data_IF_552134271780
#
_entry.id   IF_552134271780
#
_cell.length_a   1.000
_cell.length_b   1.000
_cell.length_c   1.000
_cell.angle_alpha   90.00
_cell.angle_beta   90.00
_cell.angle_gamma   90.00
#
_symmetry.space_group_name_H-M   'P 1'
#
loop_
_entity.id
_entity.type
_entity.pdbx_description
1 polymer ?
#
# COMPACT_ATOMS: atom_id res chain seq x y z
N UNK A 1 -33.75 62.32 27.51
CA UNK A 1 -34.61 62.82 26.81
C UNK A 1 -36.04 63.66 27.75
N UNK A 2 -36.34 62.90 28.46
CA UNK A 2 -36.44 63.91 29.97
C UNK A 2 -35.80 64.52 31.33
N UNK A 3 -34.31 64.97 30.98
CA UNK A 3 -34.19 65.15 31.67
C UNK A 3 -34.38 66.26 32.98
N UNK A 4 -34.89 67.16 32.65
CA UNK A 4 -36.15 68.32 33.79
C UNK A 4 -36.86 67.77 34.32
N UNK A 5 -37.74 67.07 33.60
CA UNK A 5 -38.60 66.05 34.35
C UNK A 5 -38.33 65.61 35.38
N UNK A 6 -37.02 64.66 35.39
CA UNK A 6 -36.40 63.70 36.27
C UNK A 6 -35.56 64.88 37.75
N UNK A 7 -34.75 65.67 36.50
CA UNK A 7 -34.52 66.46 37.90
C UNK A 7 -35.81 67.41 38.64
N UNK A 8 -36.63 67.64 38.26
CA UNK A 8 -37.66 68.04 39.16
C UNK A 8 -38.30 66.96 40.00
N UNK A 9 -38.48 66.36 39.92
CA UNK A 9 -38.94 64.75 40.77
C UNK A 9 -38.19 64.21 41.95
N UNK A 10 -36.54 64.77 41.16
CA UNK A 10 -35.40 64.06 42.40
C UNK A 10 -35.75 65.64 43.09
N UNK A 11 -35.87 66.41 42.88
CA UNK A 11 -35.85 67.88 43.56
C UNK A 11 -37.06 68.03 44.58
N UNK A 12 -38.22 67.57 44.29
CA UNK A 12 -39.81 67.84 44.83
C UNK A 12 -39.61 66.44 46.07
N UNK A 13 -38.82 65.22 45.87
CA UNK A 13 -38.94 64.22 46.95
C UNK A 13 -37.93 64.90 47.87
N UNK A 14 -38.12 64.60 49.35
CA UNK A 14 -37.86 64.34 50.84
C UNK A 14 -36.43 63.95 50.74
N UNK A 15 -36.41 62.27 50.29
CA UNK A 15 -35.01 61.36 49.92
C UNK A 15 -34.88 60.71 49.12
N UNK A 16 -34.27 60.06 48.89
CA UNK A 16 -33.82 59.34 47.91
C UNK A 16 -34.48 57.74 47.68
N UNK A 17 -35.33 57.83 48.96
CA UNK A 17 -36.31 56.49 48.28
C UNK A 17 -37.45 56.92 47.83
N UNK A 18 -38.20 58.14 48.28
CA UNK A 18 -39.24 59.02 47.60
C UNK A 18 -38.92 58.82 46.47
N UNK A 19 -38.32 59.31 46.38
CA UNK A 19 -37.57 60.11 44.41
C UNK A 19 -37.04 58.66 43.78
N UNK A 20 -36.93 57.39 44.34
CA UNK A 20 -36.57 56.61 43.36
C UNK A 20 -38.20 55.78 43.30
N UNK A 21 -39.29 56.08 44.20
CA UNK A 21 -40.43 55.57 44.31
C UNK A 21 -41.59 55.94 43.12
N UNK A 22 -41.21 57.78 43.35
CA UNK A 22 -41.75 58.65 42.11
C UNK A 22 -41.27 58.49 40.84
N UNK A 23 -40.08 57.94 40.36
CA UNK A 23 -39.58 57.75 39.57
C UNK A 23 -39.81 56.58 38.69
N UNK A 24 -39.92 55.25 39.62
CA UNK A 24 -40.78 53.99 39.22
C UNK A 24 -41.94 54.70 39.00
N UNK A 25 -43.09 55.10 39.22
CA UNK A 25 -44.47 55.08 38.98
C UNK A 25 -44.75 56.37 37.73
N UNK A 26 -43.99 57.04 37.83
CA UNK A 26 -44.03 58.01 36.46
C UNK A 26 -42.94 57.82 35.31
N UNK A 27 -42.26 57.43 35.41
CA UNK A 27 -41.52 56.41 33.57
C UNK A 27 -41.95 55.20 34.11
N UNK A 28 -42.36 54.09 34.35
CA UNK A 28 -42.24 53.00 34.51
C UNK A 28 -40.90 52.05 34.92
N UNK A 29 -40.03 52.78 35.57
CA UNK A 29 -38.69 52.20 35.42
C UNK A 29 -38.66 51.42 36.80
N UNK A 30 -37.93 49.75 36.91
CA UNK A 30 -37.29 49.29 37.82
C UNK A 30 -36.77 50.37 38.77
N UNK A 31 -36.58 49.28 40.08
CA UNK A 31 -35.82 50.22 40.74
C UNK A 31 -34.46 50.24 41.19
N UNK A 32 -33.66 49.64 40.19
CA UNK A 32 -32.78 49.32 39.49
C UNK A 32 -32.13 50.48 38.64
N UNK A 33 -33.10 50.54 38.22
CA UNK A 33 -32.98 51.70 36.90
C UNK A 33 -33.01 53.27 37.41
N UNK A 34 -34.45 53.48 38.39
CA UNK A 34 -34.37 54.86 39.43
C UNK A 34 -33.27 54.63 40.29
N UNK A 35 -32.72 53.94 40.85
CA UNK A 35 -31.53 54.10 41.59
C UNK A 35 -30.36 54.71 40.76
N UNK A 36 -30.01 53.56 39.81
CA UNK A 36 -28.94 54.27 38.85
C UNK A 36 -29.17 55.87 38.25
N UNK A 37 -29.98 55.97 37.92
CA UNK A 37 -30.61 57.96 37.67
C UNK A 37 -30.51 58.53 39.04
N UNK A 38 -30.65 58.05 39.66
CA UNK A 38 -30.05 59.12 41.18
C UNK A 38 -28.81 58.99 41.60
N UNK A 39 -28.16 58.00 40.97
CA UNK A 39 -26.63 58.32 41.69
C UNK A 39 -25.32 58.63 40.48
N UNK A 40 -26.59 59.17 39.24
CA UNK A 40 -25.77 59.93 37.87
C UNK A 40 -25.10 60.95 38.35
N UNK A 41 -23.76 60.88 37.95
CA UNK A 41 -23.08 62.47 37.79
C UNK A 41 -23.62 63.27 36.95
N UNK A 42 -23.62 64.67 37.11
CA UNK A 42 -24.20 65.84 36.32
C UNK A 42 -23.53 65.69 34.54
N UNK A 43 -21.92 65.29 35.29
CA UNK A 43 -20.60 65.87 33.85
C UNK A 43 -21.43 64.33 32.71
N UNK A 44 -22.02 62.96 33.09
CA UNK A 44 -22.72 61.97 32.02
C UNK A 44 -23.45 62.89 31.17
N UNK A 45 -24.00 64.14 31.49
CA UNK A 45 -25.30 64.69 31.03
C UNK A 45 -25.11 65.47 29.54
N UNK A 46 -23.42 64.96 29.65
CA UNK A 46 -22.63 65.77 27.99
C UNK A 46 -23.22 64.88 27.02
N UNK A 47 -23.22 65.56 25.73
CA UNK A 47 -23.04 65.49 24.14
C UNK A 47 -22.68 64.31 24.11
N UNK A 48 -20.85 64.31 24.48
CA UNK A 48 -20.07 63.22 23.92
C UNK A 48 -20.27 62.22 24.97
N UNK A 49 -20.63 62.25 26.09
CA UNK A 49 -21.02 61.00 27.41
C UNK A 49 -22.16 60.60 26.57
N UNK A 50 -23.37 60.77 26.18
CA UNK A 50 -24.08 60.63 25.63
C UNK A 50 -23.70 59.67 24.55
N UNK A 51 -23.39 60.22 23.51
CA UNK A 51 -23.14 59.20 22.26
C UNK A 51 -22.23 58.19 22.37
N UNK A 52 -21.06 58.44 23.66
CA UNK A 52 -20.66 57.16 23.98
C UNK A 52 -21.71 56.13 24.60
N UNK A 53 -22.47 56.24 25.16
CA UNK A 53 -23.81 55.18 25.79
C UNK A 53 -24.15 54.32 24.78
N UNK A 54 -24.92 55.52 23.38
CA UNK A 54 -25.45 55.08 22.35
C UNK A 54 -25.07 54.37 21.39
N UNK A 55 -23.54 54.51 21.45
CA UNK A 55 -22.29 53.61 20.52
C UNK A 55 -22.10 52.12 21.56
N UNK A 56 -22.13 51.97 22.93
CA UNK A 56 -21.92 51.21 24.00
C UNK A 56 -23.38 49.99 23.39
N UNK A 57 -24.44 51.08 23.56
CA UNK A 57 -25.73 50.19 23.25
C UNK A 57 -25.66 49.49 21.80
N UNK A 58 -25.29 49.98 20.95
CA UNK A 58 -25.60 49.48 19.66
C UNK A 58 -24.71 48.49 19.43
N UNK A 59 -23.02 48.12 19.83
CA UNK A 59 -22.60 47.30 20.08
C UNK A 59 -23.00 46.19 20.87
N UNK A 60 -23.76 46.68 22.29
CA UNK A 60 -24.36 45.51 23.08
C UNK A 60 -25.37 44.83 22.44
N UNK A 61 -26.54 45.46 21.41
CA UNK A 61 -27.47 44.71 21.00
C UNK A 61 -26.95 44.56 19.79
N UNK A 62 -25.56 44.38 18.78
CA UNK A 62 -25.19 43.62 17.90
C UNK A 62 -24.74 42.20 18.51
N UNK A 63 -23.79 42.40 19.65
CA UNK A 63 -23.41 40.92 20.69
C UNK A 63 -24.59 40.32 20.74
N UNK A 64 -25.82 41.19 21.62
CA UNK A 64 -26.93 40.33 22.54
C UNK A 64 -27.76 39.48 20.72
N UNK A 65 -27.60 40.19 19.58
CA UNK A 65 -28.05 39.26 18.35
C UNK A 65 -27.32 38.65 17.97
N UNK A 66 -26.36 38.28 18.15
CA UNK A 66 -25.12 37.39 17.67
C UNK A 66 -25.14 35.93 18.48
N UNK A 67 -24.97 36.66 19.72
CA UNK A 67 -25.46 35.10 20.96
C UNK A 67 -26.89 34.54 20.70
N UNK A 68 -27.78 35.40 20.66
CA UNK A 68 -29.39 34.81 20.67
C UNK A 68 -29.21 34.09 19.26
N UNK A 69 -28.61 34.29 18.12
CA UNK A 69 -28.91 33.66 16.95
C UNK A 69 -27.83 32.57 17.38
N UNK A 70 -26.64 32.65 17.71
CA UNK A 70 -25.96 31.24 18.10
C UNK A 70 -26.92 30.23 19.23
N UNK A 71 -27.29 30.75 20.17
CA UNK A 71 -27.76 29.97 20.97
C UNK A 71 -28.99 29.50 20.84
N UNK A 72 -30.02 29.69 19.71
CA UNK A 72 -30.91 29.60 18.70
C UNK A 72 -30.90 27.53 17.98
N UNK A 73 -29.73 27.98 17.47
CA UNK A 73 -28.78 26.86 16.75
C UNK A 73 -28.08 26.05 17.08
N UNK A 74 -27.83 25.00 17.38
CA UNK A 74 -27.12 23.85 17.15
C UNK A 74 -25.87 23.53 16.70
N UNK A 75 -26.37 23.43 15.33
CA UNK A 75 -25.28 23.57 14.31
C UNK A 75 -24.19 24.66 14.26
N UNK A 76 -24.97 25.67 14.81
CA UNK A 76 -24.33 27.14 15.07
C UNK A 76 -22.89 26.90 15.66
N UNK A 77 -23.21 26.44 16.78
CA UNK A 77 -22.39 26.25 18.12
C UNK A 77 -21.67 24.96 17.88
N UNK A 78 -22.00 24.11 17.00
CA UNK A 78 -21.20 22.86 16.75
C UNK A 78 -20.22 23.21 15.74
N UNK A 79 -20.47 24.48 15.45
CA UNK A 79 -19.39 24.98 14.20
C UNK A 79 -18.46 25.69 15.00
N UNK A 80 -18.99 26.47 16.13
CA UNK A 80 -17.98 27.28 16.96
C UNK A 80 -17.10 26.38 17.67
N UNK A 81 -17.58 25.42 17.90
CA UNK A 81 -16.69 24.03 19.12
C UNK A 81 -15.72 23.63 17.82
N UNK A 82 -15.61 23.14 16.93
CA UNK A 82 -14.99 23.01 15.70
C UNK A 82 -14.39 24.03 15.46
N UNK A 83 -14.42 24.49 15.25
CA UNK A 83 -13.50 26.08 14.91
C UNK A 83 -12.59 26.54 15.49
N UNK A 84 -13.02 26.16 17.26
CA UNK A 84 -12.00 26.58 18.35
C UNK A 84 -10.99 25.34 18.34
N UNK A 85 -11.18 23.91 18.07
CA UNK A 85 -10.65 22.55 18.49
C UNK A 85 -9.53 22.50 16.89
N UNK A 86 -10.46 22.64 15.60
CA UNK A 86 -9.18 22.78 14.61
C UNK A 86 -7.94 24.22 14.92
N UNK A 87 -8.09 25.16 15.51
CA UNK A 87 -7.50 25.91 15.85
C UNK A 87 -6.50 25.67 17.12
N UNK A 88 -6.94 25.06 18.07
CA UNK A 88 -5.84 24.70 19.15
C UNK A 88 -5.40 23.25 18.59
N UNK A 89 -5.64 22.32 17.44
CA UNK A 89 -4.93 21.75 16.75
C UNK A 89 -4.04 21.97 15.95
N UNK A 90 -3.95 23.08 15.36
CA UNK A 90 -3.12 24.04 14.61
C UNK A 90 -1.95 24.59 15.29
N UNK A 91 -1.91 25.02 16.08
CA UNK A 91 -1.66 25.80 17.52
C UNK A 91 -0.74 24.81 18.48
N UNK A 92 -0.92 23.75 18.79
CA UNK A 92 -0.02 23.26 19.80
C UNK A 92 -0.46 21.54 19.07
N UNK A 93 -0.46 21.39 18.08
CA UNK A 93 -0.13 19.92 17.41
C UNK A 93 0.98 19.77 16.71
N UNK A 94 1.36 18.49 17.64
CA UNK A 94 3.12 17.88 17.19
C UNK A 94 2.66 16.78 16.40
N UNK A 95 4.10 16.27 15.38
CA UNK A 95 3.51 14.85 15.07
C UNK A 95 3.50 13.82 16.11
N UNK A 96 3.06 12.53 16.23
CA UNK A 96 3.04 11.24 16.60
C UNK A 96 4.19 11.19 16.79
N UNK A 97 4.84 10.83 18.17
CA UNK A 97 6.05 10.65 18.68
C UNK A 97 6.31 8.53 18.25
N UNK A 98 5.02 8.12 18.62
CA UNK A 98 5.13 6.82 19.06
C UNK A 98 4.40 6.03 17.70
N UNK A 99 5.25 4.65 16.86
CA UNK A 99 4.46 3.92 16.16
C UNK A 99 3.68 3.07 16.88
N UNK A 100 2.39 2.58 16.60
CA UNK A 100 1.48 1.30 17.00
C UNK A 100 1.46 0.72 15.98
N UNK A 101 2.52 -0.60 16.37
CA UNK A 101 2.40 -1.70 15.36
C UNK A 101 1.82 -2.35 16.49
N UNK A 102 1.68 -3.75 14.74
CA UNK A 102 0.10 -4.89 15.18
C UNK A 102 0.84 -6.18 16.30
N UNK A 103 2.08 -5.71 16.14
CA UNK A 103 3.03 -6.77 16.70
C UNK A 103 2.87 -6.94 18.20
N UNK A 104 2.30 -8.19 18.49
CA UNK A 104 1.70 -8.29 20.31
C UNK A 104 3.07 -7.99 21.15
N UNK A 105 3.79 -7.33 21.61
CA UNK A 105 5.01 -7.63 22.44
C UNK A 105 4.62 -8.58 23.29
N UNK A 106 5.27 -9.49 23.61
CA UNK A 106 4.92 -10.77 24.21
C UNK A 106 3.99 -12.18 23.45
N UNK A 107 3.64 -12.00 22.53
CA UNK A 107 3.12 -13.25 22.12
C UNK A 107 4.10 -14.04 21.91
N UNK A 108 4.15 -14.89 22.13
CA UNK A 108 5.28 -16.24 21.55
C UNK A 108 4.61 -16.10 20.08
N UNK A 109 4.99 -16.08 18.91
CA UNK A 109 4.56 -16.46 17.78
C UNK A 109 4.78 -17.87 17.39
N UNK A 110 3.49 -18.33 17.10
CA UNK A 110 3.62 -20.37 16.70
C UNK A 110 4.49 -20.42 15.75
N UNK A 111 5.37 -19.19 15.38
CA UNK A 111 6.62 -19.77 14.33
C UNK A 111 8.28 -19.82 15.24
N UNK A 112 8.34 -19.36 16.20
CA UNK A 112 9.21 -19.09 17.60
C UNK A 112 9.65 -20.78 18.11
N UNK A 113 8.11 -21.83 17.94
CA UNK A 113 7.82 -23.00 18.13
C UNK A 113 7.94 -23.83 16.97
N UNK A 114 8.10 -23.34 15.63
CA UNK A 114 8.70 -24.53 14.79
C UNK A 114 10.23 -24.59 14.56
N UNK A 115 10.43 -25.54 14.37
CA UNK A 115 11.48 -26.02 14.30
C UNK A 115 12.45 -25.23 12.62
N UNK A 116 13.38 -25.32 12.73
CA UNK A 116 14.06 -24.29 12.29
C UNK A 116 14.89 -25.65 11.01
N UNK A 117 14.36 -25.97 9.98
CA UNK A 117 14.99 -27.41 9.23
C UNK A 117 14.52 -27.29 7.82
N UNK A 118 16.04 -27.84 7.10
CA UNK A 118 16.09 -27.40 5.78
C UNK A 118 14.86 -28.60 5.03
N UNK A 119 14.04 -28.04 4.46
CA UNK A 119 13.08 -28.87 3.72
C UNK A 119 13.28 -28.35 1.73
N UNK A 120 13.08 -29.66 1.20
CA UNK A 120 12.53 -29.54 -0.24
C UNK A 120 11.16 -29.36 -0.40
N UNK A 121 10.88 -28.20 -1.38
CA UNK A 121 9.97 -27.94 -1.70
C UNK A 121 9.34 -28.47 -3.15
N UNK A 122 8.41 -28.86 -3.44
CA UNK A 122 7.96 -29.31 -5.25
C UNK A 122 6.39 -28.80 -5.05
N UNK A 123 6.78 -28.71 -5.86
CA UNK A 123 5.62 -27.87 -7.11
C UNK A 123 5.08 -28.16 -8.55
N UNK A 124 3.86 -28.88 -8.46
CA UNK A 124 3.48 -29.19 -9.69
C UNK A 124 2.97 -28.23 -10.62
N UNK A 125 3.32 -28.41 -12.37
CA UNK A 125 2.53 -27.65 -13.25
C UNK A 125 0.82 -27.43 -13.23
N UNK A 126 0.10 -28.68 -12.45
CA UNK A 126 -1.22 -28.41 -12.20
C UNK A 126 -1.45 -27.79 -10.55
N UNK A 127 -0.26 -27.33 -10.00
CA UNK A 127 -0.32 -26.09 -8.63
C UNK A 127 -0.50 -26.86 -7.21
N UNK A 128 -0.15 -27.90 -7.60
CA UNK A 128 0.62 -29.04 -6.45
C UNK A 128 1.54 -28.46 -5.78
N UNK A 129 1.36 -28.60 -4.03
CA UNK A 129 2.65 -27.91 -3.39
C UNK A 129 2.71 -29.41 -2.20
N UNK A 130 3.91 -29.49 -2.36
CA UNK A 130 4.21 -30.33 -0.97
C UNK A 130 5.17 -29.41 -0.36
N UNK A 131 5.91 -29.96 0.79
CA UNK A 131 7.35 -29.73 1.70
C UNK A 131 7.84 -31.26 1.88
N UNK A 132 8.91 -31.52 1.71
CA UNK A 132 9.25 -32.64 2.23
C UNK A 132 10.98 -32.64 3.16
N UNK A 133 10.74 -33.33 4.20
CA UNK A 133 12.07 -33.20 4.60
C UNK A 133 13.24 -33.69 3.57
N UNK A 134 14.55 -32.76 3.69
CA UNK A 134 15.33 -33.03 3.00
C UNK A 134 16.21 -34.19 2.95
N UNK A 135 16.42 -35.10 4.36
CA UNK A 135 16.75 -36.13 4.59
C UNK A 135 15.71 -37.37 4.13
N UNK A 136 14.64 -37.02 4.03
CA UNK A 136 13.79 -37.93 2.92
C UNK A 136 14.03 -37.65 1.14
N UNK A 137 14.92 -36.89 0.93
CA UNK A 137 15.17 -36.35 -0.58
C UNK A 137 16.46 -37.32 -0.34
N UNK A 138 17.86 -37.10 0.49
CA UNK A 138 19.14 -37.74 0.34
C UNK A 138 18.94 -39.12 0.33
N UNK A 139 18.64 -39.95 -0.35
CA UNK A 139 18.92 -41.37 -0.84
C UNK A 139 20.80 -41.04 -0.81
N UNK A 140 21.03 -42.36 0.24
CA UNK A 140 22.56 -42.84 0.54
C UNK A 140 22.80 -43.31 -1.28
N UNK A 141 23.79 -42.50 -1.89
CA UNK A 141 24.68 -43.47 -2.58
C UNK A 141 24.31 -43.02 -3.99
N UNK A 142 25.65 -43.72 -5.05
CA UNK A 142 25.10 -42.69 -6.52
C UNK A 142 24.42 -44.26 -7.30
N UNK A 143 23.83 -43.60 -8.14
CA UNK A 143 23.47 -44.76 -9.59
C UNK A 143 22.53 -45.80 -9.38
N UNK A 144 21.04 -45.38 -8.69
CA UNK A 144 19.76 -45.87 -9.22
C UNK A 144 19.27 -45.67 -11.17
N UNK A 145 19.87 -45.98 -11.69
CA UNK A 145 18.72 -45.51 -12.72
C UNK A 145 17.16 -46.33 -12.29
N UNK A 146 16.29 -45.84 -12.15
CA UNK A 146 15.11 -46.11 -11.78
C UNK A 146 14.26 -45.95 -10.29
N UNK A 147 14.97 -44.83 -9.74
CA UNK A 147 14.66 -43.79 -8.63
C UNK A 147 13.14 -43.10 -9.14
N UNK A 148 12.04 -44.01 -9.17
CA UNK A 148 10.40 -43.42 -9.25
C UNK A 148 10.77 -42.27 -9.17
N UNK A 149 10.22 -40.70 -9.42
CA UNK A 149 9.90 -39.79 -8.48
C UNK A 149 8.29 -39.66 -8.28
N UNK A 150 7.82 -38.96 -7.80
CA UNK A 150 6.06 -38.73 -7.31
C UNK A 150 5.98 -39.63 -8.35
N UNK A 151 4.21 -40.33 -7.60
CA UNK A 151 3.59 -41.15 -9.09
C UNK A 151 2.81 -39.81 -9.07
N UNK A 152 2.70 -39.25 -9.94
CA UNK A 152 1.93 -38.12 -10.92
C UNK A 152 1.03 -38.80 -12.07
N UNK A 153 0.30 -38.24 -12.27
CA UNK A 153 -1.11 -38.88 -12.75
C UNK A 153 -0.43 -38.47 -14.25
N UNK A 154 -0.71 -39.31 -15.31
CA UNK A 154 -0.81 -38.97 -16.90
C UNK A 154 -0.60 -37.53 -17.05
N UNK A 155 0.60 -36.85 -17.71
CA UNK A 155 0.84 -35.55 -17.71
C UNK A 155 1.00 -34.96 -16.52
N UNK A 156 0.90 -35.03 -15.18
CA UNK A 156 1.56 -33.85 -13.91
C UNK A 156 3.02 -33.76 -13.65
N UNK A 157 3.61 -33.21 -14.11
CA UNK A 157 5.51 -33.11 -13.61
C UNK A 157 5.80 -32.29 -12.87
N UNK A 158 6.97 -31.78 -12.04
CA UNK A 158 7.46 -31.55 -11.05
C UNK A 158 8.29 -29.97 -12.11
N UNK A 159 7.13 -29.20 -11.91
CA UNK A 159 7.64 -27.99 -12.43
C UNK A 159 8.64 -26.98 -11.15
N UNK A 160 8.36 -26.77 -10.18
CA UNK A 160 9.23 -26.41 -9.14
C UNK A 160 10.07 -27.29 -8.24
N UNK A 161 11.25 -27.08 -8.14
CA UNK A 161 12.10 -27.72 -7.01
C UNK A 161 12.80 -27.07 -6.40
N UNK A 162 13.23 -26.90 -5.34
CA UNK A 162 13.92 -25.56 -4.31
C UNK A 162 14.20 -26.65 -2.99
N UNK A 163 15.54 -26.18 -2.60
CA UNK A 163 15.35 -26.19 -0.76
C UNK A 163 15.62 -24.98 -0.30
N UNK A 164 14.40 -25.28 1.09
CA UNK A 164 14.20 -23.54 1.70
C UNK A 164 14.08 -24.06 3.17
N UNK A 165 14.51 -23.76 4.23
CA UNK A 165 14.13 -23.47 5.40
C UNK A 165 12.80 -23.20 5.52
N UNK A 166 12.06 -24.13 6.77
CA UNK A 166 10.76 -23.90 7.06
C UNK A 166 10.29 -22.34 7.55
N UNK A 167 11.11 -21.80 7.84
CA UNK A 167 10.80 -20.22 8.05
C UNK A 167 11.43 -19.25 6.99
N UNK A 168 11.44 -19.47 5.60
CA UNK A 168 11.62 -18.84 4.31
C UNK A 168 10.27 -18.91 3.91
N UNK A 169 10.24 -18.00 2.98
CA UNK A 169 9.02 -17.25 2.90
C UNK A 169 8.87 -18.07 1.10
N UNK A 170 7.63 -18.03 0.72
CA UNK A 170 7.55 -18.39 -1.31
C UNK A 170 6.77 -18.25 -1.35
N UNK A 171 7.02 -16.87 -2.21
CA UNK A 171 6.38 -15.65 -3.15
C UNK A 171 5.65 -16.82 -4.31
N UNK A 172 4.04 -16.37 -4.76
CA UNK A 172 3.76 -16.53 -6.27
C UNK A 172 2.92 -15.50 -6.54
N UNK A 173 3.44 -15.26 -8.15
CA UNK A 173 3.37 -14.38 -8.92
C UNK A 173 2.52 -14.70 -9.85
N UNK A 174 1.57 -14.38 -10.34
CA UNK A 174 0.10 -14.51 -11.16
C UNK A 174 0.17 -13.85 -12.44
N UNK A 175 -0.25 -14.34 -13.33
CA UNK A 175 -0.63 -13.70 -14.87
C UNK A 175 -1.21 -12.72 -14.77
N UNK A 176 -2.40 -12.60 -14.06
CA UNK A 176 -2.64 -11.24 -13.72
C UNK A 176 -2.03 -10.34 -12.75
N UNK A 177 -0.82 -10.23 -12.44
CA UNK A 177 -0.06 -9.28 -11.60
C UNK A 177 -0.19 -8.87 -10.47
N UNK A 178 -0.77 -10.20 -10.06
CA UNK A 178 -1.16 -10.60 -8.70
C UNK A 178 -0.22 -11.23 -7.75
N UNK A 179 0.49 -10.63 -6.66
CA UNK A 179 1.49 -11.54 -6.01
C UNK A 179 1.14 -11.98 -4.27
N UNK A 180 1.53 -13.01 -4.28
CA UNK A 180 1.00 -13.88 -2.86
C UNK A 180 2.06 -14.63 -2.40
N UNK A 181 2.08 -14.63 -0.64
CA UNK A 181 3.43 -15.40 -0.30
C UNK A 181 2.91 -16.03 0.90
N UNK A 182 3.45 -17.53 1.78
CA UNK A 182 3.20 -17.99 2.60
C UNK A 182 4.46 -18.02 3.26
N UNK A 183 4.58 -18.83 4.24
CA UNK A 183 5.84 -19.20 4.67
C UNK A 183 6.01 -20.83 4.41
N UNK A 184 7.08 -21.26 4.41
CA UNK A 184 7.35 -22.61 3.70
C UNK A 184 7.19 -23.72 4.97
N UNK A 185 6.76 -23.65 6.32
CA UNK A 185 6.17 -24.61 7.25
C UNK A 185 4.89 -24.51 6.73
N UNK A 186 3.79 -23.85 6.45
CA UNK A 186 2.23 -23.36 6.30
C UNK A 186 2.22 -24.71 4.67
N UNK A 187 2.87 -24.63 4.39
CA UNK A 187 2.95 -25.56 3.31
C UNK A 187 2.61 -27.12 3.65
N UNK A 188 2.05 -28.05 2.59
CA UNK A 188 1.51 -29.22 3.32
C UNK A 188 2.41 -30.19 3.45
N UNK A 189 2.88 -31.09 4.31
CA UNK A 189 3.88 -31.74 4.67
C UNK A 189 3.52 -33.08 4.00
N UNK A 190 4.29 -33.79 2.85
CA UNK A 190 4.25 -34.87 2.57
C UNK A 190 5.45 -35.73 2.19
N UNK A 191 5.24 -37.31 1.86
CA UNK A 191 5.95 -37.82 1.39
C UNK A 191 6.72 -37.38 0.13
N UNK A 192 7.80 -38.12 -0.69
CA UNK A 192 8.66 -37.98 -1.46
C UNK A 192 8.00 -38.37 -2.38
N UNK A 193 6.50 -39.13 -2.18
CA UNK A 193 5.89 -40.14 -2.99
C UNK A 193 3.88 -39.50 -3.18
N UNK A 194 4.02 -38.74 -2.20
CA UNK A 194 2.98 -38.20 -2.48
C UNK A 194 2.12 -37.02 -3.07
N UNK A 195 1.44 -36.58 -3.55
CA UNK A 195 1.16 -35.78 -4.90
C UNK A 195 0.70 -34.23 -3.91
N UNK A 196 0.83 -34.50 -3.08
CA UNK A 196 0.84 -32.28 -2.05
C UNK A 196 -1.05 -31.91 -2.36
N UNK A 197 -1.38 -31.15 -1.56
CA UNK A 197 -2.00 -30.38 -2.02
C UNK A 197 -2.08 -29.21 -2.86
N UNK A 198 -3.76 -28.80 -3.45
CA UNK A 198 -3.35 -27.69 -4.74
C UNK A 198 -3.66 -26.55 -3.51
N UNK A 199 -2.52 -25.42 -4.36
CA UNK A 199 -2.44 -24.46 -3.40
C UNK A 199 -3.21 -23.56 -3.97
N UNK A 200 -4.09 -23.67 -4.88
CA UNK A 200 -5.83 -23.31 -4.91
C UNK A 200 -6.00 -23.13 -4.31
N UNK A 201 -6.26 -24.20 -2.91
CA UNK A 201 -7.25 -24.31 -1.92
C UNK A 201 -6.85 -22.85 -1.19
N UNK A 202 -5.73 -22.66 -0.98
CA UNK A 202 -4.92 -21.62 0.29
C UNK A 202 -4.67 -20.14 -0.10
N UNK A 203 -5.44 -20.05 -1.57
CA UNK A 203 -5.60 -18.78 -2.05
C UNK A 203 -6.77 -18.10 -2.81
N UNK A 204 -6.71 -17.30 -2.73
CA UNK A 204 -8.53 -16.70 -3.53
C UNK A 204 -8.12 -16.67 -4.88
N UNK A 205 -7.74 -17.30 -6.03
CA UNK A 205 -7.28 -17.23 -7.08
C UNK A 205 -8.68 -16.71 -8.01
N UNK A 206 -8.96 -16.11 -8.70
CA UNK A 206 -10.40 -15.72 -9.57
C UNK A 206 -9.84 -16.67 -10.84
N UNK A 207 -10.80 -16.98 -11.72
CA UNK A 207 -10.79 -17.60 -12.71
C UNK A 207 -10.15 -17.13 -13.72
N UNK A 208 -9.41 -17.80 -14.49
CA UNK A 208 -8.25 -18.14 -15.63
C UNK A 208 -6.65 -16.60 -14.89
N UNK A 209 -6.78 -17.14 -13.66
CA UNK A 209 -5.64 -16.68 -12.56
C UNK A 209 -4.99 -17.89 -12.38
N UNK A 210 -3.30 -17.88 -13.10
CA UNK A 210 -2.82 -18.99 -13.15
C UNK A 210 -1.21 -18.27 -12.69
N UNK A 211 -0.50 -19.45 -11.82
CA UNK A 211 1.28 -19.06 -11.38
C UNK A 211 1.60 -18.65 -12.35
N UNK A 212 2.85 -17.78 -12.60
CA UNK A 212 3.78 -17.82 -13.84
C UNK A 212 5.49 -17.46 -12.66
N UNK A 213 5.21 -17.08 -11.76
CA UNK A 213 6.52 -17.69 -11.03
C UNK A 213 6.27 -18.17 -9.68
N UNK A 214 7.60 -18.91 -9.13
CA UNK A 214 7.78 -19.07 -7.78
C UNK A 214 9.16 -18.34 -7.51
N UNK A 215 8.95 -18.09 -6.12
CA UNK A 215 10.79 -17.60 -5.70
C UNK A 215 10.41 -17.64 -4.19
N UNK A 216 11.79 -17.91 -3.95
CA UNK A 216 11.48 -17.91 -2.78
C UNK A 216 12.87 -17.34 -1.93
N UNK A 217 12.45 -16.60 -1.05
CA UNK A 217 13.69 -15.45 -0.11
C UNK A 217 13.62 -15.98 0.87
N UNK A 218 14.80 -15.48 2.01
CA UNK A 218 14.57 -15.50 3.48
C UNK A 218 13.59 -14.50 4.05
N UNK A 219 13.87 -12.91 3.64
CA UNK A 219 13.33 -11.90 3.93
C UNK A 219 13.25 -10.86 3.32
N UNK A 220 12.22 -10.14 3.72
CA UNK A 220 11.82 -8.90 3.09
C UNK A 220 13.43 -7.77 3.07
N UNK A 221 14.22 -8.37 2.85
CA UNK A 221 15.15 -7.16 2.48
C UNK A 221 15.27 -6.04 1.43
N UNK A 222 15.62 -4.92 1.61
CA UNK A 222 15.86 -3.75 1.11
C UNK A 222 16.30 -3.49 -0.40
N UNK A 223 17.27 -4.21 -0.03
CA UNK A 223 18.29 -4.85 -1.23
C UNK A 223 17.77 -5.55 -2.35
N UNK A 224 16.62 -6.25 -2.31
CA UNK A 224 15.71 -7.17 -3.06
C UNK A 224 14.86 -6.59 -3.90
N UNK A 225 14.87 -6.79 -5.04
CA UNK A 225 13.32 -6.05 -5.90
C UNK A 225 13.14 -7.48 -6.88
N UNK A 226 12.05 -7.29 -6.95
CA UNK A 226 11.24 -8.62 -7.94
C UNK A 226 11.13 -7.60 -9.01
N UNK A 227 11.68 -8.28 -10.38
CA UNK A 227 11.71 -7.83 -11.47
C UNK A 227 10.73 -8.71 -12.71
N UNK A 228 9.77 -7.61 -13.10
CA UNK A 228 8.75 -9.05 -13.50
C UNK A 228 8.46 -8.08 -14.99
N UNK A 229 8.75 -9.09 -15.71
CA UNK A 229 8.12 -8.57 -17.74
C UNK A 229 6.85 -9.36 -17.72
N UNK A 230 6.01 -8.56 -18.27
CA UNK A 230 4.97 -9.08 -19.46
C UNK A 230 4.87 -9.56 -20.76
N UNK A 231 4.00 -10.35 -21.22
CA UNK A 231 3.81 -10.34 -22.92
C UNK A 231 4.26 -9.50 -23.86
N UNK A 232 3.72 -8.21 -23.33
CA UNK A 232 3.72 -7.01 -24.11
C UNK A 232 5.45 -6.36 -23.98
N UNK A 233 6.24 -6.62 -23.44
CA UNK A 233 7.42 -6.32 -23.37
C UNK A 233 7.62 -5.12 -22.23
N UNK A 234 6.65 -5.25 -21.71
CA UNK A 234 6.86 -4.07 -20.40
C UNK A 234 7.55 -5.09 -19.30
N UNK A 235 8.59 -4.27 -18.67
CA UNK A 235 9.46 -4.31 -17.68
C UNK A 235 8.67 -3.55 -15.83
N UNK A 236 9.18 -4.33 -15.23
CA UNK A 236 8.26 -3.45 -13.74
C UNK A 236 9.55 -4.18 -12.62
N UNK A 237 10.82 -3.33 -11.93
CA UNK A 237 10.98 -3.71 -10.92
C UNK A 237 10.28 -3.07 -9.60
N UNK A 238 9.99 -3.58 -8.56
CA UNK A 238 9.23 -3.36 -7.30
C UNK A 238 10.51 -3.69 -5.97
N UNK A 239 10.23 -3.03 -5.56
CA UNK A 239 11.19 -3.78 -3.74
C UNK A 239 10.33 -4.53 -2.97
N UNK A 240 10.99 -5.48 -2.67
CA UNK A 240 10.48 -6.69 -2.19
C UNK A 240 9.78 -6.33 -0.94
N UNK A 241 10.29 -5.44 0.17
CA UNK A 241 9.23 -5.17 1.36
C UNK A 241 7.82 -4.46 0.89
N UNK A 242 7.77 -3.90 -0.27
CA UNK A 242 6.41 -3.57 -0.41
C UNK A 242 5.31 -4.76 -0.84
N UNK A 243 5.87 -6.37 -1.24
CA UNK A 243 5.27 -7.33 -0.29
C UNK A 243 4.70 -7.80 1.02
N UNK A 244 5.80 -6.89 2.01
CA UNK A 244 5.14 -7.85 3.45
C UNK A 244 3.82 -8.34 3.48
N UNK A 245 2.90 -7.31 3.02
CA UNK A 245 1.13 -7.56 3.20
C UNK A 245 0.93 -8.56 2.08
N UNK A 246 1.42 -9.05 0.91
CA UNK A 246 0.77 -9.63 0.14
C UNK A 246 1.06 -11.48 0.63
N UNK A 247 0.50 -12.03 1.86
CA UNK A 247 0.17 -12.92 2.62
C UNK A 247 -1.01 -13.50 1.60
N UNK A 248 -1.28 -14.75 2.25
CA UNK A 248 -2.76 -15.42 1.28
C UNK A 248 -3.80 -14.67 0.51
N UNK A 249 -4.36 -13.15 1.25
CA UNK A 249 -4.94 -12.46 0.31
C UNK A 249 -5.06 -11.94 -0.82
N UNK A 250 -3.25 -12.14 -1.35
CA UNK A 250 -2.86 -11.13 -2.22
C UNK A 250 -2.69 -10.00 -2.62
N UNK A 251 -1.75 -9.25 -3.08
CA UNK A 251 -1.78 -7.58 -3.40
C UNK A 251 -1.11 -7.68 -5.14
N UNK A 252 -1.93 -6.45 -5.50
CA UNK A 252 -1.42 -5.98 -6.73
C UNK A 252 0.41 -6.12 -6.88
N UNK A 253 0.96 -6.15 -7.89
CA UNK A 253 2.69 -6.47 -8.27
C UNK A 253 2.68 -5.76 -9.04
N UNK A 254 1.87 -5.40 -10.50
CA UNK A 254 1.84 -5.07 -11.42
C UNK A 254 0.52 -4.35 -12.01
N UNK A 255 0.01 -3.70 -12.77
CA UNK A 255 -1.25 -3.05 -13.35
C UNK A 255 -0.53 -3.50 -14.90
N UNK A 256 -1.93 -4.48 -15.51
CA UNK A 256 -1.36 -4.89 -16.55
C UNK A 256 -2.37 -3.76 -17.41
N UNK A 257 -1.56 -3.48 -18.45
CA UNK A 257 -2.48 -3.26 -19.72
C UNK A 257 -3.62 -3.54 -20.51
N UNK A 258 -4.87 -3.63 -20.89
CA UNK A 258 -5.29 -4.61 -21.80
C UNK A 258 -5.30 -5.49 -22.92
N UNK A 259 -5.74 -7.09 -22.69
CA UNK A 259 -5.00 -8.42 -23.22
C UNK A 259 -3.65 -8.71 -23.17
N UNK A 260 -2.88 -7.88 -21.81
CA UNK A 260 -1.76 -7.89 -21.16
C UNK A 260 -1.54 -9.15 -20.48
N UNK A 261 -0.57 -10.01 -19.97
CA UNK A 261 -0.58 -10.77 -19.46
C UNK A 261 1.25 -10.72 -18.13
N UNK A 262 1.27 -10.90 -17.37
CA UNK A 262 2.66 -11.20 -16.37
C UNK A 262 3.16 -12.51 -17.47
N UNK A 263 4.80 -12.51 -17.65
CA UNK A 263 5.11 -14.03 -18.13
C UNK A 263 5.89 -13.91 -17.39
N UNK A 264 6.80 -13.54 -16.39
CA UNK A 264 7.74 -14.07 -15.49
C UNK A 264 8.18 -13.03 -15.14
N UNK A 265 8.85 -13.42 -13.44
CA UNK A 265 9.32 -12.46 -12.51
C UNK A 265 10.49 -13.51 -11.80
N UNK A 266 11.91 -12.54 -11.66
CA UNK A 266 12.79 -12.78 -10.93
C UNK A 266 13.24 -11.81 -10.06
N UNK A 267 13.71 -12.77 -8.86
CA UNK A 267 14.35 -11.80 -7.57
C UNK A 267 16.05 -11.17 -8.34
N UNK A 268 16.03 -9.70 -8.12
CA UNK A 268 17.18 -9.10 -8.21
C UNK A 268 17.63 -8.61 -7.53
N UNK A 269 19.17 -8.18 -7.05
CA UNK A 269 19.71 -6.95 -6.51
C UNK A 269 20.02 -5.91 -7.36
N UNK A 270 21.29 -5.07 -6.88
CA UNK A 270 21.87 -3.84 -7.47
C UNK A 270 23.03 -4.68 -8.27
N UNK A 271 23.22 -4.56 -9.24
CA UNK A 271 24.12 -5.26 -10.15
C UNK A 271 24.04 -6.22 -10.91
N UNK A 272 22.90 -6.87 -10.49
CA UNK A 272 22.29 -8.16 -11.38
C UNK A 272 22.42 -7.47 -12.93
N UNK A 273 22.57 -8.20 -14.02
CA UNK A 273 21.88 -8.48 -15.31
C UNK A 273 21.17 -9.37 -15.59
N UNK A 274 19.79 -8.85 -16.52
CA UNK A 274 19.07 -9.19 -17.01
C UNK A 274 18.67 -9.65 -18.41
N UNK A 275 18.21 -10.84 -18.53
CA UNK A 275 17.75 -11.01 -20.19
C UNK A 275 16.35 -11.26 -20.63
N UNK A 276 15.49 -10.44 -21.31
CA UNK A 276 14.63 -10.87 -21.83
C UNK A 276 14.47 -11.71 -23.00
N UNK A 277 13.72 -12.85 -23.61
CA UNK A 277 13.54 -13.51 -24.42
C UNK A 277 12.35 -13.31 -25.29
N UNK A 278 12.14 -13.31 -26.27
CA UNK A 278 10.97 -13.29 -27.60
C UNK A 278 10.93 -14.21 -28.31
N UNK A 279 9.86 -14.80 -28.58
CA UNK A 279 9.25 -16.13 -29.17
C UNK A 279 10.11 -15.92 -30.07
N UNK A 280 10.13 -14.77 -30.91
CA UNK A 280 11.03 -15.17 -32.44
C UNK A 280 12.35 -15.15 -32.50
N UNK A 281 12.63 -14.88 -31.19
CA UNK A 281 14.07 -15.27 -30.93
C UNK A 281 15.42 -13.71 -30.89
N UNK A 282 14.85 -12.95 -30.38
CA UNK A 282 15.17 -11.65 -29.87
C UNK A 282 15.79 -11.73 -28.43
N UNK A 283 16.80 -11.25 -28.19
CA UNK A 283 17.36 -11.45 -26.97
C UNK A 283 17.65 -10.34 -26.35
N UNK A 284 17.41 -9.35 -25.24
CA UNK A 284 18.14 -8.07 -24.69
C UNK A 284 18.69 -8.55 -23.14
N UNK A 285 19.65 -8.38 -23.37
CA UNK A 285 20.64 -8.69 -21.63
C UNK A 285 20.96 -6.81 -21.42
N UNK A 286 20.33 -6.36 -20.56
CA UNK A 286 20.75 -5.61 -19.70
C UNK A 286 20.75 -5.03 -18.20
N UNK A 287 20.99 -3.95 -17.16
CA UNK A 287 21.66 -3.90 -16.47
C UNK A 287 20.54 -3.94 -15.33
N UNK A 288 19.77 -4.34 -14.41
CA UNK A 288 18.64 -4.14 -13.25
C UNK A 288 18.57 -2.60 -12.96
N UNK A 289 20.10 -1.81 -12.82
CA UNK A 289 19.77 -0.24 -12.56
C UNK A 289 19.19 0.70 -13.62
N UNK A 290 18.87 -0.19 -15.23
CA UNK A 290 18.35 0.96 -16.34
C UNK A 290 16.48 0.84 -16.04
N UNK A 291 16.30 -0.52 -15.38
CA UNK A 291 14.48 -0.57 -14.85
C UNK A 291 14.57 0.11 -13.34
N UNK A 292 14.08 1.65 -13.09
CA UNK A 292 14.06 2.02 -12.13
C UNK A 292 13.19 1.09 -10.62
N UNK A 293 13.38 1.39 -9.74
CA UNK A 293 12.51 0.84 -8.81
C UNK A 293 10.83 1.77 -9.11
N UNK A 294 9.99 0.96 -8.86
CA UNK A 294 8.40 1.86 -8.87
C UNK A 294 7.42 1.21 -7.48
N UNK A 295 6.45 1.89 -7.21
CA UNK A 295 5.65 1.61 -6.49
C UNK A 295 4.49 0.05 -7.61
N UNK A 296 3.79 -0.87 -6.28
CA UNK A 296 3.16 -2.09 -7.06
C UNK A 296 2.03 -1.37 -7.51
N UNK A 297 1.02 -0.37 -7.42
CA UNK A 297 -0.12 -0.16 -8.14
C UNK A 297 0.57 0.72 -9.46
N UNK A 298 1.45 -0.10 -10.60
CA UNK A 298 1.87 1.25 -11.59
C UNK A 298 2.24 0.20 -12.84
N UNK A 299 2.44 0.62 -13.99
CA UNK A 299 2.21 0.01 -15.62
C UNK A 299 4.02 -0.70 -15.44
N UNK A 300 4.77 0.21 -15.20
CA UNK A 300 6.32 -0.38 -15.75
C UNK A 300 6.51 0.42 -16.60
N UNK A 301 7.71 -0.02 -17.17
CA UNK A 301 8.31 0.80 -18.41
C UNK A 301 8.72 0.06 -19.13
N UNK A 302 9.05 0.24 -20.60
CA UNK A 302 9.20 -0.83 -22.14
C UNK A 302 10.55 -1.14 -21.59
N UNK A 303 10.43 -2.51 -21.53
CA UNK A 303 11.68 -3.70 -21.32
C UNK A 303 12.56 -4.19 -22.42
N UNK A 304 11.59 -4.37 -23.13
CA UNK A 304 11.64 -4.36 -24.67
C UNK A 304 11.22 -4.48 -25.79
N UNK A 305 11.35 -3.65 -26.65
CA UNK A 305 10.92 -3.45 -28.12
C UNK A 305 10.57 -4.19 -29.09
N UNK A 306 9.49 -4.53 -28.94
CA UNK A 306 8.97 -5.92 -29.80
C UNK A 306 8.40 -5.37 -31.41
N UNK A 307 8.90 -6.50 -32.17
CA UNK A 307 8.78 -6.79 -33.91
C UNK A 307 7.54 -7.09 -34.38
N UNK A 308 6.53 -6.11 -35.01
CA UNK A 308 5.06 -7.20 -35.63
C UNK A 308 4.64 -7.45 -34.64
N UNK A 309 4.32 -9.08 -34.32
CA UNK A 309 3.41 -9.83 -33.53
C UNK A 309 4.44 -10.79 -32.69
N UNK A 310 5.72 -10.11 -32.53
CA UNK A 310 6.57 -11.19 -31.17
C UNK A 310 5.91 -10.54 -29.90
N UNK A 311 5.73 -11.43 -29.22
CA UNK A 311 6.12 -11.47 -27.99
C UNK A 311 7.44 -12.13 -27.00
N UNK A 312 6.97 -11.72 -25.62
CA UNK A 312 8.35 -12.07 -24.26
C UNK A 312 7.74 -13.41 -24.37
N UNK A 313 8.58 -14.13 -24.31
CA UNK A 313 8.67 -15.46 -23.76
C UNK A 313 9.25 -15.81 -22.57
N UNK A 314 10.05 -14.70 -21.95
CA UNK A 314 10.69 -15.57 -20.79
C UNK A 314 11.90 -14.06 -20.07
N UNK A 315 11.84 -13.79 -18.95
CA UNK A 315 13.12 -13.30 -18.18
C UNK A 315 13.91 -14.33 -17.88
N UNK A 316 14.91 -13.86 -17.86
CA UNK A 316 16.28 -14.61 -17.05
C UNK A 316 17.41 -13.80 -16.02
N UNK A 317 17.92 -14.45 -14.92
CA UNK A 317 19.30 -13.26 -14.35
C UNK A 317 20.02 -14.29 -15.09
N UNK A 318 20.93 -12.98 -15.33
CA UNK A 318 22.55 -13.69 -16.05
C UNK A 318 23.48 -14.16 -14.44
N UNK A 319 24.05 -14.96 -15.23
CA UNK A 319 25.18 -15.66 -13.93
C UNK A 319 26.45 -16.28 -14.82
N UNK A 320 27.67 -15.98 -14.21
CA UNK A 320 28.48 -16.31 -15.07
C UNK A 320 28.84 -17.92 -15.37
N UNK A 321 28.45 -18.50 -14.27
CA UNK A 321 28.46 -20.03 -14.16
C UNK A 321 27.52 -20.55 -14.63
N UNK A 322 26.23 -19.82 -15.20
CA UNK A 322 25.14 -20.51 -16.24
C UNK A 322 25.27 -20.25 -17.37
N UNK A 323 24.46 -21.25 -17.92
CA UNK A 323 24.58 -20.97 -19.54
C UNK A 323 22.34 -21.03 -20.00
N UNK A 324 22.18 -20.45 -20.57
CA UNK A 324 21.29 -20.32 -21.30
C UNK A 324 20.91 -21.64 -21.89
N UNK A 325 19.45 -22.54 -22.26
CA UNK A 325 19.16 -23.56 -22.77
C UNK A 325 18.00 -23.07 -23.32
N UNK A 326 17.87 -22.83 -24.65
CA UNK A 326 16.64 -22.15 -25.50
C UNK A 326 16.27 -24.00 -26.32
N UNK A 327 14.80 -24.06 -25.70
CA UNK A 327 14.16 -24.91 -26.40
C UNK A 327 13.16 -24.32 -27.79
N UNK A 328 12.76 -24.87 -28.53
CA UNK A 328 11.87 -24.58 -29.12
C UNK A 328 10.32 -25.89 -29.45
N UNK A 329 9.10 -24.90 -29.79
CA UNK A 329 8.03 -25.75 -29.91
C UNK A 329 8.35 -27.17 -30.66
N UNK A 330 9.11 -27.37 -31.38
CA UNK A 330 9.57 -28.60 -32.53
C UNK A 330 10.71 -29.36 -31.46
N UNK A 331 10.71 -29.15 -30.45
CA UNK A 331 11.58 -29.65 -30.16
C UNK A 331 13.76 -29.39 -30.38
N UNK A 332 13.58 -28.13 -30.36
CA UNK A 332 15.03 -28.18 -30.93
C UNK A 332 15.85 -27.54 -30.11
N UNK A 333 17.03 -27.76 -29.55
CA UNK A 333 17.33 -26.55 -28.38
C UNK A 333 18.76 -26.56 -28.61
N UNK A 334 19.14 -25.51 -28.42
CA UNK A 334 21.04 -25.30 -27.93
C UNK A 334 21.33 -24.32 -26.54
N UNK A 335 22.04 -24.97 -26.32
CA UNK A 335 22.90 -24.16 -24.75
C UNK A 335 23.68 -23.08 -25.68
N UNK A 336 23.98 -21.94 -24.79
CA UNK A 336 24.63 -20.72 -25.39
C UNK A 336 24.72 -20.46 -23.56
N UNK A 337 26.69 -19.57 -23.67
CA UNK A 337 26.84 -18.87 -22.51
C UNK A 337 26.25 -17.61 -22.42
N UNK A 338 26.11 -17.06 -21.27
CA UNK A 338 25.51 -15.77 -21.14
C UNK A 338 26.54 -14.69 -22.09
N UNK A 339 27.80 -14.67 -22.27
CA UNK A 339 28.93 -13.71 -22.59
C UNK A 339 29.17 -13.77 -23.87
N UNK A 340 28.27 -14.65 -24.73
CA UNK A 340 28.05 -14.15 -26.15
C UNK A 340 27.11 -13.44 -26.51
N UNK A 341 26.49 -13.13 -25.59
CA UNK A 341 25.36 -11.96 -25.68
C UNK A 341 26.15 -10.63 -25.13
N UNK A 342 25.61 -9.53 -26.08
CA UNK A 342 26.11 -7.82 -25.75
C UNK A 342 25.32 -7.34 -24.60
N UNK A 343 25.75 -6.52 -23.38
CA UNK A 343 24.60 -5.60 -22.70
C UNK A 343 24.24 -4.46 -23.99
N UNK A 344 22.99 -4.23 -24.00
CA UNK A 344 22.07 -3.21 -24.34
C UNK A 344 21.49 -2.03 -23.14
N UNK A 345 21.18 -1.14 -23.33
CA UNK A 345 20.18 -0.37 -22.57
C UNK A 345 19.27 -0.89 -22.58
N UNK A 346 18.25 -0.83 -21.94
CA UNK A 346 16.56 -1.18 -22.13
C UNK A 346 15.23 -0.87 -22.96
N UNK A 347 14.67 -1.22 -23.63
CA UNK A 347 13.79 -0.69 -24.77
C UNK A 347 14.01 -1.08 -26.10
N UNK A 348 15.31 -1.20 -26.29
CA UNK A 348 15.99 -1.70 -27.76
C UNK A 348 15.41 -2.78 -28.01
N UNK A 349 15.83 -3.34 -29.64
CA UNK A 349 15.18 -4.22 -30.04
C UNK A 349 15.62 -5.36 -29.50
N UNK A 350 16.83 -5.90 -28.77
CA UNK A 350 17.65 -6.83 -28.62
C UNK A 350 18.57 -7.09 -29.58
N UNK A 351 19.12 -8.07 -29.60
CA UNK A 351 20.13 -9.17 -30.35
C UNK A 351 19.46 -10.36 -30.91
N UNK A 352 19.64 -11.05 -32.17
CA UNK A 352 18.97 -12.62 -32.64
C UNK A 352 19.82 -13.12 -32.06
N UNK A 353 19.27 -14.01 -30.66
CA UNK A 353 19.72 -15.30 -30.56
C UNK A 353 19.66 -16.62 -30.90
N UNK A 354 18.13 -16.41 -31.65
CA UNK A 354 18.17 -17.43 -32.15
C UNK A 354 17.05 -17.19 -34.01
N UNK A 355 17.33 -17.75 -35.46
CA UNK A 355 16.80 -17.26 -35.78
C UNK A 355 15.22 -18.56 -36.32
N UNK A 356 14.15 -17.88 -36.28
CA UNK A 356 13.31 -18.18 -36.54
C UNK A 356 13.05 -19.07 -38.05
N UNK A 357 12.97 -20.32 -38.12
CA UNK A 357 12.32 -21.23 -39.39
C UNK A 357 11.31 -22.20 -39.06
N UNK A 358 10.38 -22.07 -40.03
CA UNK A 358 8.82 -22.90 -39.99
C UNK A 358 9.63 -24.26 -39.68
N UNK A 359 10.48 -24.81 -39.83
CA UNK A 359 11.07 -26.51 -39.45
C UNK A 359 11.29 -26.73 -38.11
N UNK A 360 11.67 -25.25 -37.36
CA UNK A 360 12.19 -25.40 -36.13
C UNK A 360 11.35 -24.74 -35.07
N UNK A 361 10.61 -23.66 -35.89
CA UNK A 361 9.32 -23.01 -35.06
C UNK A 361 10.03 -21.95 -33.77
N UNK A 362 8.88 -21.56 -32.97
CA UNK A 362 8.93 -20.65 -31.93
C UNK A 362 10.08 -21.22 -30.98
N UNK A 363 10.44 -19.86 -30.36
CA UNK A 363 11.19 -20.39 -28.64
C UNK A 363 9.93 -20.99 -27.82
#
# INVERSE_FOLDING_TARGET
DNIDEVIKVIKEAQDNTVAAANLMSRFGLSEVQAQAIIDMKLGRLSHLETEKILDELADLNTKIMYYKDLLSDQGKIRQVVKTEILDLSNKYGDKRKTEITLEELGGMNIEDFIKEEDVVVVISNRGFVKRVPVDEYRSQGRGGRGVRGATLRDEDFVEHLFVASTHEHVMLVTNLGKAYWMKVHELPMGSKTSKGESIKKNLPFVENEEITSIINFKDFDEELYLLMVTRNGVAKKVNLPLFRNAKTRGITAIILDEDDVLVNSELVTEGDECMIITRKGKGLRFADSDVRAMGRASRGVRGIKLIGDDEVAGLLTVAADRRILMLTEKGQGKQIHFDEFRTHRRGTMGQKIYTFKDKTGYI
#
